data_IF_274643915220
#
_entry.id   IF_274643915220
#
_cell.length_a   1.000
_cell.length_b   1.000
_cell.length_c   1.000
_cell.angle_alpha   90.00
_cell.angle_beta   90.00
_cell.angle_gamma   90.00
#
_symmetry.space_group_name_H-M   'P 1'
#
loop_
_entity.id
_entity.type
_entity.pdbx_description
1 polymer ?
#
# COMPACT_ATOMS: atom_id res chain seq x y z
N UNK A 1 13.76 9.72 -12.67
CA UNK A 1 12.61 10.60 -13.21
C UNK A 1 11.26 9.72 -12.44
N UNK A 2 10.65 10.87 -11.98
CA UNK A 2 10.02 10.47 -10.86
C UNK A 2 9.12 9.18 -12.06
N UNK A 3 8.96 8.99 -12.41
CA UNK A 3 8.45 7.55 -13.18
C UNK A 3 8.73 6.50 -12.94
N UNK A 4 9.31 6.34 -11.94
CA UNK A 4 10.04 5.22 -11.68
C UNK A 4 9.62 4.75 -9.90
N UNK A 5 9.20 5.42 -9.43
CA UNK A 5 8.26 5.72 -8.40
C UNK A 5 6.75 5.45 -8.07
N UNK A 6 6.44 4.83 -7.21
CA UNK A 6 5.33 3.91 -6.82
C UNK A 6 4.43 4.57 -6.13
N UNK A 7 3.59 4.68 -6.26
CA UNK A 7 2.45 5.36 -5.24
C UNK A 7 1.45 4.31 -4.98
N UNK A 8 0.49 4.65 -4.12
CA UNK A 8 -0.30 3.23 -3.84
C UNK A 8 -1.46 3.52 -5.04
N UNK A 9 -1.87 4.50 -5.49
CA UNK A 9 -2.77 4.81 -6.09
C UNK A 9 -2.35 4.25 -7.48
N UNK A 10 -1.19 4.31 -8.26
CA UNK A 10 -0.29 3.80 -8.99
C UNK A 10 -0.59 2.62 -9.37
N UNK A 11 -0.13 1.75 -8.08
CA UNK A 11 0.29 0.65 -8.29
C UNK A 11 -1.06 -0.01 -8.11
N UNK A 12 -2.60 0.54 -7.65
CA UNK A 12 -3.72 -0.37 -7.94
C UNK A 12 -3.99 -0.04 -9.16
N UNK A 13 -3.55 1.32 -10.15
CA UNK A 13 -4.03 1.55 -11.16
C UNK A 13 -3.38 0.77 -12.23
N UNK A 14 -2.41 0.31 -11.99
CA UNK A 14 -1.56 -0.49 -12.96
C UNK A 14 -1.93 -1.69 -13.14
N UNK A 15 -1.94 -2.77 -11.61
CA UNK A 15 -2.42 -3.69 -11.61
C UNK A 15 -3.72 -4.26 -12.18
N UNK A 16 -4.76 -3.14 -11.96
CA UNK A 16 -6.20 -2.92 -12.24
C UNK A 16 -6.36 -3.37 -13.53
N UNK A 17 -5.45 -2.49 -14.55
CA UNK A 17 -5.22 -2.47 -15.86
C UNK A 17 -4.39 -3.93 -17.12
N UNK A 18 -3.63 -4.09 -15.91
CA UNK A 18 -3.45 -5.42 -16.27
C UNK A 18 -3.97 -6.71 -16.45
N UNK A 19 -4.80 -6.77 -15.35
CA UNK A 19 -5.97 -7.81 -15.72
C UNK A 19 -6.96 -7.48 -16.60
N UNK A 20 -6.83 -6.33 -17.10
CA UNK A 20 -7.64 -5.89 -18.30
C UNK A 20 -9.23 -5.34 -17.91
N UNK A 21 -9.30 -4.96 -16.40
CA UNK A 21 -10.21 -4.42 -15.89
C UNK A 21 -10.92 -2.94 -15.65
N UNK A 22 -12.06 -2.84 -16.06
CA UNK A 22 -12.49 -1.27 -15.81
C UNK A 22 -12.61 -0.87 -14.39
N UNK A 23 -13.11 0.63 -14.41
CA UNK A 23 -12.88 1.06 -12.85
C UNK A 23 -14.15 0.20 -11.64
N UNK A 24 -15.44 0.04 -12.40
CA UNK A 24 -16.11 -0.44 -11.71
C UNK A 24 -15.94 -2.16 -11.80
N UNK A 25 -14.71 -3.08 -12.43
CA UNK A 25 -14.82 -4.08 -12.41
C UNK A 25 -13.89 -4.24 -11.13
N UNK A 26 -13.21 -3.31 -10.56
CA UNK A 26 -12.58 -3.27 -9.52
C UNK A 26 -13.12 -3.13 -7.88
N UNK A 27 -13.75 -1.99 -8.36
CA UNK A 27 -15.11 -1.25 -7.43
C UNK A 27 -15.91 -2.54 -6.94
N UNK A 28 -16.50 -3.23 -7.70
CA UNK A 28 -17.20 -4.09 -7.34
C UNK A 28 -16.71 -5.59 -6.46
N UNK A 29 -15.35 -5.46 -6.47
CA UNK A 29 -14.72 -6.16 -5.28
C UNK A 29 -13.84 -5.79 -4.58
N UNK A 30 -13.74 -5.03 -4.21
CA UNK A 30 -13.58 -4.23 -3.03
C UNK A 30 -14.71 -3.56 -1.79
N UNK A 31 -15.16 -4.11 -0.80
CA UNK A 31 -15.87 -3.97 0.02
C UNK A 31 -15.74 -3.15 0.89
N UNK A 32 -16.58 -1.75 1.30
CA UNK A 32 -16.62 -1.23 2.66
C UNK A 32 -16.77 -2.06 4.00
N UNK A 33 -16.97 -1.18 5.35
CA UNK A 33 -17.03 -1.45 6.09
C UNK A 33 -19.04 -2.63 6.44
N UNK A 34 -19.80 -1.37 5.95
CA UNK A 34 -21.04 -2.19 5.29
C UNK A 34 -21.32 -3.09 4.15
N UNK A 35 -20.25 -3.75 3.58
CA UNK A 35 -20.17 -5.13 3.24
C UNK A 35 -21.03 -4.24 2.09
N UNK A 36 -20.90 -3.24 1.45
CA UNK A 36 -20.79 -2.69 0.05
C UNK A 36 -20.21 -1.97 -0.73
N UNK A 37 -19.66 -2.23 -1.99
CA UNK A 37 -18.75 -2.58 -2.77
C UNK A 37 -18.67 -0.98 -2.86
N UNK A 38 -17.43 -0.18 -2.75
CA UNK A 38 -16.42 1.27 -2.95
C UNK A 38 -17.00 1.61 -4.21
N UNK A 39 -17.50 2.71 -3.99
CA UNK A 39 -17.38 4.04 -4.93
C UNK A 39 -17.00 3.71 -6.17
N UNK A 40 -17.11 3.98 -7.83
CA UNK A 40 -16.11 4.61 -8.76
C UNK A 40 -15.56 5.75 -8.31
N UNK A 41 -15.82 6.68 -7.81
CA UNK A 41 -15.22 7.78 -7.48
C UNK A 41 -14.45 7.42 -6.20
N UNK A 42 -14.47 6.80 -5.24
CA UNK A 42 -13.79 7.27 -4.07
C UNK A 42 -12.84 5.95 -4.93
N UNK A 43 -12.80 4.90 -5.73
CA UNK A 43 -11.85 4.01 -6.33
C UNK A 43 -11.08 5.06 -7.14
N UNK A 44 -11.45 5.66 -7.90
CA UNK A 44 -10.83 6.79 -8.93
C UNK A 44 -10.12 7.64 -8.24
N UNK A 45 -10.41 8.54 -6.70
CA UNK A 45 -9.82 9.46 -5.85
C UNK A 45 -8.40 8.00 -5.41
N UNK A 46 -8.80 7.27 -5.18
CA UNK A 46 -7.41 6.19 -4.32
C UNK A 46 -6.40 6.38 -5.78
N UNK A 47 -6.72 6.04 -6.83
CA UNK A 47 -6.46 5.51 -8.46
C UNK A 47 -5.34 6.96 -8.58
N UNK A 48 -5.97 8.02 -8.32
CA UNK A 48 -5.03 9.34 -8.31
C UNK A 48 -4.57 9.71 -7.11
N UNK A 49 -4.14 9.06 -6.29
CA UNK A 49 -4.29 9.56 -5.01
C UNK A 49 -4.57 10.87 -4.25
N UNK A 50 -5.74 10.74 -4.39
CA UNK A 50 -6.68 11.86 -4.07
C UNK A 50 -6.91 11.46 -2.64
N UNK A 51 -7.25 10.13 -2.20
CA UNK A 51 -7.68 9.34 -1.27
C UNK A 51 -6.12 8.86 -0.52
N UNK A 52 -6.15 8.24 0.74
CA UNK A 52 -5.72 6.79 0.80
C UNK A 52 -6.44 5.75 1.40
N UNK A 53 -6.24 5.01 0.95
CA UNK A 53 -7.36 3.69 1.64
C UNK A 53 -7.22 3.43 3.18
N UNK A 54 -8.88 3.82 3.85
CA UNK A 54 -9.60 4.30 4.95
C UNK A 54 -9.33 2.91 6.26
N UNK A 55 -9.03 1.90 5.75
CA UNK A 55 -8.50 0.96 6.91
C UNK A 55 -7.12 0.16 6.06
N UNK A 56 -6.74 -0.83 7.15
CA UNK A 56 -6.01 -1.96 7.14
C UNK A 56 -7.02 -3.03 5.76
N UNK A 57 -7.95 -3.09 6.30
CA UNK A 57 -8.58 -4.10 5.65
C UNK A 57 -8.93 -3.99 3.99
N UNK A 58 -9.14 -2.47 3.69
CA UNK A 58 -9.39 -2.02 2.92
C UNK A 58 -8.05 -2.20 1.92
N UNK A 59 -6.56 -1.89 2.34
CA UNK A 59 -5.44 -2.32 1.87
C UNK A 59 -5.16 -3.60 1.96
N UNK A 60 -5.64 -4.49 2.40
CA UNK A 60 -5.63 -6.14 2.08
C UNK A 60 -5.91 -6.56 1.14
N UNK A 61 -7.15 -6.02 1.27
CA UNK A 61 -8.43 -6.67 -0.24
C UNK A 61 -7.93 -5.86 -1.07
N UNK A 62 -7.25 -4.72 -1.34
CA UNK A 62 -6.60 -4.44 -3.08
C UNK A 62 -5.55 -5.86 -3.27
N UNK A 63 -4.96 -5.81 -2.08
CA UNK A 63 -3.64 -6.54 -2.27
C UNK A 63 -4.28 -7.74 -2.70
N UNK A 64 -5.18 -8.71 -2.02
CA UNK A 64 -5.67 -9.68 -2.54
C UNK A 64 -6.69 -10.42 -3.96
N UNK A 65 -7.22 -9.07 -4.14
CA UNK A 65 -7.84 -9.03 -5.74
C UNK A 65 -6.94 -8.58 -6.24
N UNK A 66 -5.91 -8.09 -6.18
CA UNK A 66 -4.75 -7.85 -7.51
C UNK A 66 -3.67 -8.65 -7.63
N UNK A 67 -3.87 -9.23 -6.43
CA UNK A 67 -2.70 -10.32 -6.31
C UNK A 67 -1.18 -9.40 -6.55
N UNK A 68 -1.00 -8.34 -5.72
CA UNK A 68 -0.01 -7.52 -5.02
C UNK A 68 0.17 -7.93 -3.76
N UNK A 69 1.48 -8.40 -3.68
CA UNK A 69 2.16 -8.47 -2.02
C UNK A 69 1.75 -7.26 -0.97
N UNK A 70 0.77 -8.09 -0.29
CA UNK A 70 0.47 -6.69 1.03
C UNK A 70 1.33 -5.48 1.72
N UNK A 71 2.52 -6.57 1.83
CA UNK A 71 3.54 -5.50 2.58
C UNK A 71 3.78 -4.50 1.58
N UNK A 72 4.05 -4.79 0.47
CA UNK A 72 4.21 -3.65 -1.03
C UNK A 72 2.99 -2.47 -0.19
N UNK A 73 1.90 -3.34 -0.17
CA UNK A 73 0.97 -2.14 -0.31
C UNK A 73 0.60 -1.33 1.20
N UNK A 74 1.25 -1.93 2.11
CA UNK A 74 1.18 -1.26 3.04
C UNK A 74 2.29 -0.06 3.21
N UNK A 75 3.23 -0.12 2.69
CA UNK A 75 4.57 0.42 2.88
C UNK A 75 4.17 1.48 1.52
N UNK A 76 3.71 1.15 0.61
CA UNK A 76 3.14 2.41 -0.29
C UNK A 76 1.96 2.91 0.68
N UNK A 77 1.24 2.58 1.12
CA UNK A 77 -0.03 3.62 1.79
C UNK A 77 0.36 4.11 3.29
N UNK A 78 1.65 4.40 3.42
CA UNK A 78 2.37 4.51 4.49
C UNK A 78 1.71 4.29 5.94
N UNK A 79 1.57 2.76 5.86
CA UNK A 79 1.13 2.02 7.05
C UNK A 79 1.99 0.94 7.22
N UNK A 80 2.33 0.77 8.74
CA UNK A 80 3.08 -0.66 9.15
C UNK A 80 1.46 -1.67 9.20
N UNK A 81 2.00 -2.88 8.73
CA UNK A 81 1.09 -4.25 8.65
C UNK A 81 0.85 -4.37 10.04
N UNK A 82 -0.72 -4.32 10.56
CA UNK A 82 -1.21 -4.37 11.85
C UNK A 82 -0.31 -5.54 12.55
N UNK A 83 0.29 -6.89 12.22
CA UNK A 83 1.17 -7.21 13.06
C UNK A 83 2.28 -6.97 13.77
N UNK A 84 3.14 -5.73 12.83
CA UNK A 84 3.98 -5.09 12.98
C UNK A 84 3.75 -4.09 14.13
N UNK A 85 2.81 -3.44 14.01
CA UNK A 85 1.77 -2.87 14.97
C UNK A 85 1.50 -3.35 16.33
N UNK A 86 1.63 -4.67 16.61
CA UNK A 86 1.08 -4.92 17.40
C UNK A 86 2.33 -5.31 18.35
N UNK A 87 2.98 -5.24 17.91
CA UNK A 87 4.45 -5.75 18.48
C UNK A 87 4.81 -4.94 19.40
N UNK A 88 4.37 -3.71 19.53
CA UNK A 88 4.55 -2.88 20.28
C UNK A 88 6.14 -3.10 20.65
N UNK A 89 7.04 -2.38 19.74
CA UNK A 89 8.39 -2.11 19.55
C UNK A 89 8.75 -1.20 20.63
N UNK A 90 10.01 -1.57 20.70
CA UNK A 90 10.64 -0.40 21.81
C UNK A 90 10.97 0.73 20.88
N UNK A 91 11.30 1.89 21.70
CA UNK A 91 11.89 3.37 20.92
C UNK A 91 13.56 2.57 19.93
N UNK A 92 13.91 1.69 20.52
CA UNK A 92 15.56 1.67 19.99
C UNK A 92 15.17 0.38 18.87
N UNK A 93 14.35 -0.56 19.11
CA UNK A 93 13.81 -1.28 17.63
C UNK A 93 13.58 -0.31 17.02
N UNK A 94 12.28 0.64 16.79
CA UNK A 94 12.00 1.33 16.07
C UNK A 94 13.25 2.22 15.37
N UNK A 95 14.05 2.59 15.86
CA UNK A 95 15.46 3.26 15.29
C UNK A 95 16.21 2.54 14.34
N UNK A 96 16.38 1.15 14.94
CA UNK A 96 16.89 -0.09 13.87
C UNK A 96 16.00 -0.48 12.81
N UNK A 97 14.74 -0.53 13.26
CA UNK A 97 14.34 -0.53 11.97
C UNK A 97 14.16 0.29 10.92
N UNK A 98 14.16 1.32 11.13
CA UNK A 98 14.60 2.95 10.35
C UNK A 98 15.67 2.77 9.66
N UNK A 99 16.21 2.37 10.45
CA UNK A 99 17.98 2.12 9.66
C UNK A 99 18.02 1.16 8.51
N UNK A 100 16.97 0.26 8.77
CA UNK A 100 17.29 -1.00 7.94
C UNK A 100 15.93 -0.10 6.61
N UNK A 101 15.15 0.21 6.66
CA UNK A 101 14.56 0.99 5.64
C UNK A 101 15.34 2.05 4.77
N UNK A 102 16.19 2.63 5.35
CA UNK A 102 17.17 3.74 4.70
C UNK A 102 18.09 2.89 4.08
N UNK A 103 18.41 1.74 3.93
CA UNK A 103 19.35 1.50 3.38
C UNK A 103 20.45 0.27 4.14
N UNK A 104 20.29 0.30 5.71
CA UNK A 104 20.88 -0.54 6.62
C UNK A 104 21.63 0.73 7.27
N UNK A 105 22.57 -0.14 8.01
CA UNK A 105 23.85 1.19 8.44
C UNK A 105 24.70 1.21 7.70
N UNK A 106 25.38 2.33 7.89
CA UNK A 106 25.97 2.62 6.41
C UNK A 106 27.57 2.11 6.84
N UNK A 107 27.80 1.37 5.93
CA UNK A 107 28.93 0.52 6.90
C UNK A 107 30.06 1.09 5.71
N UNK A 108 30.40 1.13 6.13
CA UNK A 108 31.09 1.76 5.32
C UNK A 108 30.50 1.53 3.77
N UNK A 109 30.21 1.15 3.81
CA UNK A 109 29.23 2.18 2.85
C UNK A 109 29.48 2.69 2.59
N UNK A 110 29.70 2.36 2.66
CA UNK A 110 29.76 3.01 1.71
C UNK A 110 30.32 3.21 1.49
N UNK A 111 29.85 3.80 1.53
CA UNK A 111 29.85 3.38 0.66
C UNK A 111 29.71 4.36 0.75
N UNK A 112 30.27 4.30 0.99
CA UNK A 112 30.13 5.11 0.74
C UNK A 112 29.90 5.38 0.13
#
# INVERSE_FOLDING_TARGET
>A
MAANEKTFGGAISEARKAKGWALKDLASRVLREDKEAISLQYLNDIEHDRRSPSSDRMVQQFADVLGIDRDWLYYLAGRFPEDVRDKKLSEKQVAEAMVAFRGGPRKGKGRS
#
